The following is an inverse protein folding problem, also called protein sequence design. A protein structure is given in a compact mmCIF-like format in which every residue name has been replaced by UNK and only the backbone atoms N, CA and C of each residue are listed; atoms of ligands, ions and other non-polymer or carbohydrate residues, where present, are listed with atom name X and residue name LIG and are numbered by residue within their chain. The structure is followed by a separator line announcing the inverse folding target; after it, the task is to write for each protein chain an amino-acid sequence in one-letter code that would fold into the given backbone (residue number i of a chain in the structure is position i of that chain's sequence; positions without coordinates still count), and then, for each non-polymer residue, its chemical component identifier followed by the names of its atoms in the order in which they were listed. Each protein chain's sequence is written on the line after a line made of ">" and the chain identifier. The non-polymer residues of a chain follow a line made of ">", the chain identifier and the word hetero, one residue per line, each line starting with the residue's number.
data_IF_614100034762
#
_entry.id   IF_614100034762
#
_cell.length_a   1.000
_cell.length_b   1.000
_cell.length_c   1.000
_cell.angle_alpha   90.00
_cell.angle_beta   90.00
_cell.angle_gamma   90.00
#
_symmetry.space_group_name_H-M   'P 1'
#
loop_
_entity.id
_entity.type
_entity.pdbx_description
1 polymer ?
#
# COMPACT_ATOMS: atom_id res chain seq x y z
N UNK A 1 -15.84 4.52 30.76
CA UNK A 1 -14.38 4.81 30.46
C UNK A 1 -13.79 4.31 29.14
N UNK A 2 -13.68 4.77 27.63
CA UNK A 2 -12.62 4.09 26.73
C UNK A 2 -12.09 4.96 26.95
N UNK A 3 -10.65 3.77 26.76
CA UNK A 3 -9.41 3.51 26.33
C UNK A 3 -8.78 4.37 25.46
N UNK A 4 -8.53 6.02 25.55
CA UNK A 4 -8.08 6.45 24.58
C UNK A 4 -6.94 6.10 23.98
N UNK A 5 -6.63 5.90 22.37
CA UNK A 5 -5.44 5.50 22.21
C UNK A 5 -4.81 6.71 21.32
N UNK A 6 -3.76 7.42 21.87
CA UNK A 6 -3.35 8.40 21.34
C UNK A 6 -2.21 8.16 20.42
N UNK A 7 -2.51 8.32 18.99
CA UNK A 7 -1.52 7.77 17.96
C UNK A 7 -2.04 6.90 16.30
N UNK A 8 -3.46 7.65 16.26
CA UNK A 8 -4.57 6.93 14.77
C UNK A 8 -5.35 8.44 14.04
N UNK A 9 -4.98 8.29 13.11
CA UNK A 9 -5.73 9.30 11.95
C UNK A 9 -6.97 8.90 11.70
N UNK A 10 -8.43 10.01 11.81
CA UNK A 10 -9.64 9.49 11.27
C UNK A 10 -9.84 9.92 10.18
N UNK A 11 -9.76 8.94 9.19
CA UNK A 11 -9.84 9.42 7.46
C UNK A 11 -11.41 9.26 7.60
N UNK A 12 -12.29 10.21 6.81
CA UNK A 12 -13.39 10.61 6.57
C UNK A 12 -13.41 10.65 4.64
N UNK A 13 -14.46 10.42 4.05
CA UNK A 13 -14.49 10.63 2.78
C UNK A 13 -13.71 11.93 2.11
N UNK A 14 -14.25 13.47 3.01
CA UNK A 14 -13.98 14.31 2.96
C UNK A 14 -12.50 14.77 3.77
N UNK A 15 -11.53 14.05 4.26
CA UNK A 15 -10.75 14.21 4.61
C UNK A 15 -10.11 13.55 5.78
N UNK A 16 -9.11 13.92 6.66
CA UNK A 16 -8.82 13.79 8.12
C UNK A 16 -9.69 14.92 9.08
N UNK A 17 -10.18 14.07 9.99
CA UNK A 17 -10.63 14.47 11.19
C UNK A 17 -9.92 14.89 12.64
N UNK A 18 -10.38 15.82 12.83
CA UNK A 18 -10.00 15.89 14.75
C UNK A 18 -10.92 14.89 15.21
N UNK A 19 -10.77 14.00 16.79
CA UNK A 19 -10.86 13.06 17.01
C UNK A 19 -11.97 13.49 17.68
N UNK A 20 -12.29 15.25 18.00
CA UNK A 20 -13.39 15.72 18.84
C UNK A 20 -14.44 15.99 17.92
N UNK A 21 -13.98 15.61 16.61
CA UNK A 21 -15.29 16.20 16.01
C UNK A 21 -15.95 15.03 15.14
N UNK A 22 -15.53 13.84 15.42
CA UNK A 22 -16.21 12.35 15.67
C UNK A 22 -17.58 11.86 15.88
N UNK A 23 -18.40 11.46 15.05
CA UNK A 23 -19.96 11.55 15.51
C UNK A 23 -20.10 10.32 15.27
N UNK A 24 -20.90 9.59 15.79
CA UNK A 24 -21.53 7.96 15.85
C UNK A 24 -21.99 7.90 14.41
N UNK A 25 -22.54 8.63 13.41
CA UNK A 25 -23.55 8.52 12.16
C UNK A 25 -21.98 8.60 11.54
N UNK A 26 -21.49 9.08 11.53
CA UNK A 26 -19.99 9.18 10.82
C UNK A 26 -19.31 7.82 10.45
N UNK A 27 -19.05 7.87 8.83
CA UNK A 27 -18.24 6.75 8.44
C UNK A 27 -16.32 7.03 8.21
N UNK A 28 -15.70 6.40 9.43
CA UNK A 28 -14.26 6.45 9.60
C UNK A 28 -13.54 5.26 9.76
N UNK A 29 -12.44 5.62 8.71
CA UNK A 29 -11.25 4.61 8.56
C UNK A 29 -10.19 5.33 9.88
N UNK A 30 -9.99 4.57 10.79
CA UNK A 30 -8.60 4.72 11.58
C UNK A 30 -7.57 4.64 11.00
N UNK A 31 -6.68 5.01 10.36
CA UNK A 31 -5.39 4.46 9.45
C UNK A 31 -3.67 4.92 10.95
N UNK A 32 -2.94 4.49 10.89
CA UNK A 32 -1.48 4.80 11.07
C UNK A 32 -1.16 6.09 10.72
N UNK A 33 -0.42 6.92 11.84
CA UNK A 33 0.05 7.54 11.61
C UNK A 33 1.44 7.90 10.47
N UNK A 34 2.29 6.55 10.59
CA UNK A 34 3.33 6.80 10.07
C UNK A 34 3.47 4.79 10.05
N UNK A 35 3.68 4.09 8.78
CA UNK A 35 4.13 3.16 8.81
C UNK A 35 5.85 2.96 9.54
N UNK A 36 5.54 1.79 10.09
CA UNK A 36 7.11 1.60 10.86
C UNK A 36 8.10 0.70 9.83
N UNK A 37 9.36 0.69 10.14
CA UNK A 37 10.20 -0.38 9.14
C UNK A 37 9.87 -1.44 8.64
N UNK A 38 9.30 -2.36 9.92
CA UNK A 38 8.73 -3.67 10.01
C UNK A 38 7.14 -3.84 9.07
N UNK A 39 6.37 -2.64 9.37
CA UNK A 39 4.79 -2.61 8.18
C UNK A 39 5.66 -2.62 7.08
N UNK A 40 6.63 -1.48 6.47
CA UNK A 40 6.53 -1.00 5.39
C UNK A 40 7.48 -2.83 4.60
N UNK A 41 8.30 -3.21 5.15
CA UNK A 41 8.83 -4.66 4.86
C UNK A 41 7.38 -5.71 4.54
N UNK A 42 6.89 -5.90 5.26
CA UNK A 42 5.59 -6.85 5.67
C UNK A 42 4.21 -6.44 4.17
N UNK A 43 4.28 -5.22 3.51
CA UNK A 43 3.62 -4.60 2.57
C UNK A 43 4.39 -5.02 1.05
N UNK A 44 5.61 -4.63 0.62
CA UNK A 44 6.30 -4.84 0.19
C UNK A 44 6.58 -6.54 -0.46
N UNK A 45 6.69 -7.21 0.69
CA UNK A 45 6.66 -8.70 0.45
C UNK A 45 5.45 -9.35 0.73
N UNK A 46 4.06 -8.96 0.82
CA UNK A 46 2.83 -9.45 0.49
C UNK A 46 2.41 -8.99 -0.80
N UNK A 47 2.77 -7.89 -1.27
CA UNK A 47 2.55 -7.52 -2.77
C UNK A 47 3.19 -8.43 -3.57
N UNK A 48 4.66 -8.63 -3.45
CA UNK A 48 5.34 -9.70 -4.25
C UNK A 48 5.05 -10.97 -4.12
N UNK A 49 4.57 -11.42 -2.87
CA UNK A 49 3.72 -12.94 -2.72
C UNK A 49 2.54 -12.87 -3.88
N UNK A 50 2.02 -11.60 -3.73
CA UNK A 50 0.74 -11.87 -4.39
C UNK A 50 0.96 -11.91 -5.76
N UNK A 51 1.54 -11.37 -6.51
CA UNK A 51 1.97 -11.71 -7.87
C UNK A 51 2.71 -13.35 -8.46
N UNK A 52 3.44 -13.73 -7.12
CA UNK A 52 3.66 -14.83 -7.69
C UNK A 52 2.53 -16.16 -7.69
N UNK A 53 1.68 -15.58 -6.96
CA UNK A 53 0.59 -16.89 -6.81
C UNK A 53 -0.36 -16.92 -7.98
N UNK A 54 -0.31 -15.55 -8.59
CA UNK A 54 -1.16 -14.75 -10.13
C UNK A 54 -0.38 -15.59 -11.40
N UNK A 55 0.93 -15.44 -11.11
CA UNK A 55 1.69 -15.91 -12.33
C UNK A 55 1.17 -17.51 -12.29
N UNK A 56 1.09 -17.87 -11.61
CA UNK A 56 1.13 -19.43 -11.04
C UNK A 56 0.04 -20.30 -12.55
N UNK A 57 -0.32 -19.86 -13.75
CA UNK A 57 -0.73 -20.21 -14.49
C UNK A 57 0.31 -21.60 -15.30
N UNK A 58 0.17 -23.10 -14.65
CA UNK A 58 0.98 -24.27 -14.92
C UNK A 58 1.73 -23.50 -16.32
N UNK A 59 1.66 -22.96 -17.19
CA UNK A 59 1.73 -23.23 -18.80
C UNK A 59 3.07 -22.26 -18.02
N UNK A 60 3.09 -20.99 -17.60
CA UNK A 60 3.97 -20.20 -17.43
C UNK A 60 5.22 -20.85 -16.84
N UNK A 61 5.38 -21.53 -16.35
CA UNK A 61 6.07 -22.05 -14.85
C UNK A 61 7.27 -22.75 -16.05
N UNK A 62 6.81 -23.72 -16.93
CA UNK A 62 7.45 -24.09 -17.65
C UNK A 62 8.72 -23.54 -18.89
N UNK A 63 8.33 -22.16 -19.17
CA UNK A 63 8.59 -21.15 -19.83
C UNK A 63 10.00 -20.67 -19.32
N UNK A 64 9.05 -20.39 -17.69
CA UNK A 64 9.88 -19.16 -17.12
C UNK A 64 11.79 -20.38 -16.57
N UNK A 65 11.87 -21.53 -16.25
CA UNK A 65 12.84 -22.47 -16.60
C UNK A 65 13.48 -22.61 -17.21
N UNK A 66 12.75 -22.37 -18.73
CA UNK A 66 14.13 -22.31 -19.89
C UNK A 66 14.76 -21.02 -19.91
N UNK A 67 14.34 -19.77 -18.95
CA UNK A 67 14.74 -18.63 -19.22
C UNK A 67 16.16 -18.21 -18.05
N UNK A 68 16.02 -19.24 -17.35
CA UNK A 68 16.93 -19.02 -16.30
C UNK A 68 18.38 -19.10 -16.23
N UNK A 69 18.74 -18.33 -17.30
CA UNK A 69 20.33 -18.32 -17.55
C UNK A 69 20.54 -16.46 -17.73
N UNK A 70 19.87 -15.66 -18.42
CA UNK A 70 20.16 -14.39 -17.85
C UNK A 70 19.10 -13.10 -18.02
N UNK A 71 18.09 -13.43 -17.11
CA UNK A 71 16.99 -12.13 -16.50
C UNK A 71 17.55 -11.65 -14.82
N UNK A 72 17.65 -10.54 -15.48
CA UNK A 72 17.45 -9.36 -14.41
C UNK A 72 16.38 -9.77 -13.20
N UNK A 73 16.35 -9.66 -12.17
CA UNK A 73 15.44 -10.12 -11.33
C UNK A 73 14.08 -8.55 -11.42
N UNK A 74 13.59 -8.76 -12.64
CA UNK A 74 12.35 -7.73 -12.80
C UNK A 74 11.52 -7.91 -11.96
N UNK A 75 11.16 -7.66 -10.41
CA UNK A 75 10.27 -7.82 -9.75
C UNK A 75 8.86 -7.03 -10.31
N UNK A 76 8.02 -7.72 -10.70
CA UNK A 76 6.96 -7.03 -11.49
C UNK A 76 6.43 -7.01 -10.35
N UNK A 77 5.57 -5.47 -9.66
CA UNK A 77 4.56 -5.29 -8.71
C UNK A 77 3.25 -5.40 -8.87
N UNK A 78 2.35 -5.83 -8.66
CA UNK A 78 1.05 -5.67 -8.47
C UNK A 78 0.27 -4.48 -8.14
N UNK A 79 -0.23 -3.36 -8.14
CA UNK A 79 -0.58 -2.28 -7.90
C UNK A 79 -1.55 -2.50 -6.59
N UNK A 80 -2.68 -3.25 -7.50
CA UNK A 80 -3.90 -3.84 -6.80
C UNK A 80 -3.55 -4.50 -5.65
N UNK A 81 -2.75 -5.34 -5.72
CA UNK A 81 -1.90 -6.18 -4.59
C UNK A 81 -1.08 -4.89 -3.57
N UNK A 82 -0.59 -4.31 -4.20
CA UNK A 82 0.23 -2.98 -3.12
C UNK A 82 -0.90 -2.32 -2.44
N UNK A 83 -1.75 -2.10 -2.85
CA UNK A 83 -3.04 -1.05 -2.07
C UNK A 83 -3.70 -1.92 -1.09
N UNK A 84 -4.33 -3.08 -1.58
CA UNK A 84 -4.78 -4.18 -0.49
C UNK A 84 -3.39 -4.02 0.71
N UNK A 85 -2.38 -4.31 0.62
CA UNK A 85 -1.09 -4.72 1.60
C UNK A 85 -0.99 -3.56 2.67
N UNK A 86 -1.47 -2.10 1.80
CA UNK A 86 -1.28 -0.95 2.52
C UNK A 86 -2.46 -1.07 3.58
N UNK A 87 -3.84 -1.11 2.83
CA UNK A 87 -4.81 -1.22 3.34
C UNK A 87 -4.82 -2.15 5.01
N UNK A 88 -4.67 -3.33 4.84
CA UNK A 88 -4.25 -4.51 5.57
C UNK A 88 -3.47 -3.83 6.72
N UNK A 89 -2.44 -3.74 6.37
CA UNK A 89 -1.66 -3.77 7.77
C UNK A 89 -1.69 -1.99 8.22
N UNK A 90 -2.41 -0.99 7.71
CA UNK A 90 -2.22 0.38 8.31
C UNK A 90 -3.70 0.47 8.74
N UNK A 91 -5.00 -0.01 8.28
CA UNK A 91 -6.02 0.17 9.17
C UNK A 91 -5.82 -0.20 10.21
N UNK A 92 -6.38 0.25 11.44
CA UNK A 92 -6.25 0.17 12.61
C UNK A 92 -7.65 -0.71 13.17
N UNK A 93 -9.10 0.57 12.74
CA UNK A 93 -10.50 0.04 13.26
C UNK A 93 -11.14 1.15 12.35
N UNK A 94 -12.47 0.61 12.03
CA UNK A 94 -13.63 1.53 11.17
C UNK A 94 -14.79 1.99 12.23
N UNK A 95 -15.44 2.60 12.22
CA UNK A 95 -16.40 2.88 13.03
C UNK A 95 -17.61 3.83 11.58
N UNK A 96 -18.96 3.69 12.03
CA UNK A 96 -20.12 4.17 11.02
C UNK A 96 -20.98 3.25 10.32
N UNK A 97 -21.99 3.48 10.45
CA UNK A 97 -23.04 2.63 9.37
C UNK A 97 -22.72 2.09 8.14
N UNK A 98 -21.63 2.28 7.44
CA UNK A 98 -21.16 1.46 6.33
C UNK A 98 -20.13 0.08 6.79
N UNK A 99 -19.71 0.05 8.09
CA UNK A 99 -18.82 -0.76 8.59
C UNK A 99 -19.95 -1.57 9.82
N UNK A 100 -21.34 -1.42 9.73
CA UNK A 100 -21.86 -2.40 11.28
C UNK A 100 -22.07 -3.82 10.83
N UNK A 101 -21.58 -4.30 11.53
CA UNK A 101 -21.99 -5.78 11.73
C UNK A 101 -20.53 -6.46 10.84
N UNK A 102 -19.72 -5.48 10.43
CA UNK A 102 -18.45 -6.35 10.03
C UNK A 102 -17.41 -5.92 10.82
N UNK A 103 -16.61 -6.71 11.70
CA UNK A 103 -15.49 -6.68 12.41
C UNK A 103 -14.21 -6.04 11.58
N UNK A 104 -13.60 -4.85 12.12
CA UNK A 104 -12.19 -4.50 11.60
C UNK A 104 -10.73 -5.69 11.10
N UNK A 105 -11.09 -6.65 10.42
CA UNK A 105 -10.29 -7.86 10.59
C UNK A 105 -9.83 -7.64 9.07
N UNK A 106 -8.58 -8.45 8.82
CA UNK A 106 -8.03 -8.37 7.34
C UNK A 106 -8.92 -9.12 6.13
N UNK A 107 -9.36 -10.05 6.60
CA UNK A 107 -10.41 -10.76 5.50
C UNK A 107 -11.36 -9.78 5.29
N UNK A 108 -11.88 -8.83 5.85
CA UNK A 108 -13.11 -7.98 5.24
C UNK A 108 -12.46 -6.56 4.63
N UNK A 109 -11.17 -5.97 5.42
CA UNK A 109 -10.33 -4.97 4.60
C UNK A 109 -10.24 -5.62 3.12
N UNK A 110 -9.82 -6.76 3.31
CA UNK A 110 -9.15 -7.53 1.41
C UNK A 110 -10.47 -7.16 0.75
N UNK A 111 -11.70 -7.26 0.99
CA UNK A 111 -13.13 -7.09 0.21
C UNK A 111 -13.52 -5.83 0.52
N UNK A 112 -12.79 -4.58 0.71
CA UNK A 112 -12.93 -2.89 0.85
C UNK A 112 -12.81 -2.88 -0.89
N UNK A 113 -14.28 -2.32 -1.31
CA UNK A 113 -14.16 -1.26 -2.80
C UNK A 113 -13.07 -0.29 -2.56
N UNK A 114 -11.98 -0.61 -3.56
CA UNK A 114 -11.17 0.64 -3.82
C UNK A 114 -11.47 1.71 -5.04
N UNK A 115 -12.82 2.08 -5.46
CA UNK A 115 -13.51 3.06 -6.15
C UNK A 115 -14.06 3.64 -4.74
N UNK A 116 -14.32 3.17 -3.51
CA UNK A 116 -15.01 3.66 -2.94
C UNK A 116 -14.19 5.16 -2.28
N UNK A 117 -15.13 6.40 -2.20
CA UNK A 117 -14.15 7.26 -1.69
C UNK A 117 -13.53 7.71 -0.89
N UNK A 118 -14.35 6.64 0.62
CA UNK A 118 -13.54 6.81 1.95
C UNK A 118 -12.54 5.80 1.73
N UNK A 119 -12.48 4.78 0.78
CA UNK A 119 -11.23 3.92 0.76
C UNK A 119 -9.73 4.61 0.29
N UNK A 120 -10.69 4.96 -0.84
CA UNK A 120 -8.95 5.86 -2.20
C UNK A 120 -8.72 7.04 -1.15
N UNK A 121 -9.09 7.77 0.08
CA UNK A 121 -9.18 8.90 0.79
C UNK A 121 -8.14 8.00 2.27
N UNK A 122 -8.84 6.47 2.64
CA UNK A 122 -7.48 6.26 3.32
C UNK A 122 -6.41 6.19 2.69
N UNK A 123 -6.32 5.21 1.91
CA UNK A 123 -5.15 5.07 0.52
C UNK A 123 -4.24 6.07 0.30
N UNK A 124 -4.77 7.15 0.02
CA UNK A 124 -3.83 8.41 -0.14
C UNK A 124 -3.38 8.85 0.71
N UNK A 125 -4.18 9.07 1.99
CA UNK A 125 -3.39 9.46 3.41
C UNK A 125 -2.05 8.75 4.23
N UNK A 126 -2.43 7.18 3.81
CA UNK A 126 -1.84 5.91 3.70
C UNK A 126 -0.20 6.05 3.06
N UNK A 127 -0.46 7.06 1.58
CA UNK A 127 0.72 6.69 0.93
C UNK A 127 1.39 8.11 1.40
N UNK A 128 0.72 9.22 1.27
CA UNK A 128 1.40 10.93 1.16
C UNK A 128 2.39 10.78 2.80
N UNK A 129 1.87 10.16 4.04
CA UNK A 129 2.50 10.37 4.99
C UNK A 129 3.57 9.11 5.24
N UNK A 130 4.27 8.17 4.20
CA UNK A 130 4.63 6.64 4.03
C UNK A 130 5.62 7.30 2.53
N UNK A 131 5.34 8.48 1.58
CA UNK A 131 5.89 8.54 1.02
C UNK A 131 7.93 9.70 1.72
N UNK A 132 8.50 8.99 1.14
CA UNK A 132 9.93 9.84 1.45
C UNK A 132 10.02 11.11 0.82
N UNK A 133 9.90 12.40 1.61
CA UNK A 133 9.88 14.16 1.12
C UNK A 133 11.66 13.98 0.17
N UNK A 134 12.35 13.42 0.51
CA UNK A 134 13.60 13.25 -0.20
C UNK A 134 13.19 12.49 -1.50
N UNK A 135 12.13 11.65 -1.88
CA UNK A 135 11.98 10.79 -3.05
C UNK A 135 11.94 11.67 -4.44
N UNK A 136 11.17 13.13 -4.05
CA UNK A 136 10.85 14.13 -5.39
C UNK A 136 11.82 14.67 -5.39
N UNK A 137 13.06 15.44 -4.58
CA UNK A 137 14.02 16.22 -4.87
C UNK A 137 15.19 15.55 -5.99
N UNK A 138 15.03 15.11 -6.78
CA UNK A 138 16.11 14.37 -7.86
C UNK A 138 15.66 15.18 -9.07
N UNK A 139 14.71 15.80 -9.16
CA UNK A 139 14.34 16.72 -10.52
C UNK A 139 14.75 18.28 -10.70
N UNK A 140 16.06 18.41 -10.49
CA UNK A 140 16.11 19.82 -11.39
C UNK A 140 17.86 19.82 -11.77
N UNK A 141 18.18 18.75 -12.26
CA UNK A 141 19.36 18.92 -13.20
C UNK A 141 19.28 18.03 -14.55
N UNK A 142 18.70 19.43 -15.21
CA UNK A 142 19.15 19.19 -17.16
C UNK A 142 20.50 18.40 -17.04
N UNK A 143 20.68 17.58 -18.08
CA UNK A 143 20.93 17.00 -18.53
C UNK A 143 20.88 15.57 -19.17
N UNK A 144 20.14 15.14 -20.27
CA UNK A 144 20.07 14.02 -21.67
C UNK A 144 19.96 13.15 -21.17
N UNK A 145 18.97 12.21 -21.69
CA UNK A 145 18.66 11.07 -22.48
C UNK A 145 17.64 9.90 -21.74
N UNK A 146 17.43 9.37 -22.71
CA UNK A 146 15.99 8.43 -22.06
C UNK A 146 16.27 7.49 -21.20
N UNK A 147 15.92 7.39 -19.91
CA UNK A 147 14.96 6.14 -19.54
C UNK A 147 15.63 4.90 -19.66
N UNK A 148 16.76 4.56 -19.57
CA UNK A 148 17.38 3.19 -19.28
C UNK A 148 18.52 3.13 -18.35
N UNK A 149 17.98 2.12 -17.26
CA UNK A 149 19.78 2.36 -16.10
C UNK A 149 20.13 1.00 -16.73
N UNK A 150 21.82 1.33 -17.23
CA UNK A 150 22.59 0.38 -17.20
C UNK A 150 23.55 0.13 -16.34
N UNK A 151 23.43 -0.84 -15.65
CA UNK A 151 24.79 -1.04 -15.21
C UNK A 151 24.98 -2.48 -15.56
N UNK A 152 26.11 -2.91 -15.78
CA UNK A 152 28.10 -2.76 -16.06
C UNK A 152 28.80 -3.15 -16.93
N UNK A 153 29.74 -2.96 -17.18
CA UNK A 153 30.99 -4.43 -17.27
C UNK A 153 32.33 -3.68 -17.11
N UNK A 154 32.98 -3.67 -16.00
CA UNK A 154 35.16 -3.19 -16.15
C UNK A 154 35.39 -4.47 -16.19
N UNK A 155 36.00 -5.07 -17.85
CA UNK A 155 36.86 -6.03 -18.02
C UNK A 155 37.40 -5.54 -19.09
N UNK A 156 38.91 -5.66 -19.25
CA UNK A 156 40.27 -6.62 -18.55
C UNK A 156 41.17 -5.79 -18.34
#
# INVERSE_FOLDING_TARGET
>A
MGMFVSGRLAVTATGVIDEKDITPDMNIIFIRPKMDYGTRQRVLGSAAKLVQVTAGNRKQRRAAAAKKRGDTNDVQFDIGAYQIALLVHNILAWQGPAFAGYACLAANIETLNPDEPLVQRALQEISDRNTDPNADDEGDGEDDAPNVLTMTATTI
#
